data_IF_578722661671
#
_entry.id   IF_578722661671
#
_cell.length_a   1.000
_cell.length_b   1.000
_cell.length_c   1.000
_cell.angle_alpha   90.00
_cell.angle_beta   90.00
_cell.angle_gamma   90.00
#
_symmetry.space_group_name_H-M   'P 1'
#
loop_
_entity.id
_entity.type
_entity.pdbx_description
1 polymer ?
#
# COMPACT_ATOMS: atom_id res chain seq x y z
N UNK A 1 -4.02 18.90 -22.27
CA UNK A 1 -3.58 17.91 -22.02
C UNK A 1 -3.16 18.05 -20.50
N UNK A 2 -3.27 17.02 -19.59
CA UNK A 2 -2.00 17.54 -19.01
C UNK A 2 -1.42 16.65 -18.64
N UNK A 3 0.05 17.31 -18.57
CA UNK A 3 0.88 16.81 -18.12
C UNK A 3 1.73 16.70 -17.23
N UNK A 4 0.79 16.55 -15.64
CA UNK A 4 1.36 15.79 -14.37
C UNK A 4 1.73 14.50 -14.24
N UNK A 5 2.47 14.55 -13.84
CA UNK A 5 2.80 12.98 -13.80
C UNK A 5 2.10 12.20 -12.91
N UNK A 6 1.50 10.56 -13.44
CA UNK A 6 1.35 9.82 -12.94
C UNK A 6 1.25 9.82 -11.34
N UNK A 7 0.19 9.42 -10.60
CA UNK A 7 0.47 9.20 -9.34
C UNK A 7 1.44 7.83 -9.15
N UNK A 8 2.10 7.55 -7.95
CA UNK A 8 2.68 6.40 -7.53
C UNK A 8 1.96 5.62 -6.48
N UNK A 9 2.10 4.42 -6.75
CA UNK A 9 1.24 3.68 -5.57
C UNK A 9 2.10 2.57 -5.20
N UNK A 10 3.20 2.63 -3.87
CA UNK A 10 3.50 1.30 -3.29
C UNK A 10 2.61 -0.09 -2.96
N UNK A 11 2.87 -1.10 -3.58
CA UNK A 11 2.69 -2.36 -3.53
C UNK A 11 3.31 -3.05 -2.11
N UNK A 12 2.86 -3.60 -1.18
CA UNK A 12 3.64 -4.33 -0.51
C UNK A 12 3.34 -5.69 0.06
N UNK A 13 3.54 -6.77 -0.47
CA UNK A 13 2.89 -7.75 -0.39
C UNK A 13 3.96 -9.12 -0.45
N UNK A 14 3.70 -10.02 0.07
CA UNK A 14 5.12 -10.97 -0.34
C UNK A 14 4.48 -12.19 -1.51
N UNK A 15 2.83 -12.32 -1.73
CA UNK A 15 2.91 -13.00 -2.59
C UNK A 15 3.10 -12.28 -4.18
N UNK A 16 4.00 -12.88 -4.76
CA UNK A 16 3.79 -12.72 -6.40
C UNK A 16 2.84 -12.28 -7.13
N UNK A 17 1.90 -13.00 -7.12
CA UNK A 17 0.62 -13.26 -7.91
C UNK A 17 -0.43 -12.00 -7.39
N UNK A 18 -0.25 -11.58 -6.28
CA UNK A 18 -1.57 -10.86 -5.96
C UNK A 18 -0.27 -9.29 -6.19
N UNK A 19 0.90 -9.38 -5.97
CA UNK A 19 1.24 -8.00 -6.63
C UNK A 19 0.99 -7.81 -8.35
N UNK A 20 1.01 -8.87 -9.29
CA UNK A 20 0.87 -8.41 -9.99
C UNK A 20 -0.30 -8.26 -10.59
N UNK A 21 -1.71 -9.17 -9.84
CA UNK A 21 -3.07 -8.55 -9.99
C UNK A 21 -3.06 -7.44 -10.04
N UNK A 22 -2.82 -7.02 -8.90
CA UNK A 22 -2.83 -5.76 -8.54
C UNK A 22 -2.44 -4.71 -8.96
N UNK A 23 -0.98 -4.76 -9.05
CA UNK A 23 -0.09 -4.06 -10.34
C UNK A 23 -1.06 -3.28 -11.77
N UNK A 24 -1.63 -4.68 -12.02
CA UNK A 24 -2.37 -4.72 -13.67
C UNK A 24 -3.38 -4.03 -13.26
N UNK A 25 -3.91 -3.85 -12.25
CA UNK A 25 -5.08 -2.81 -12.27
C UNK A 25 -5.01 -1.91 -12.07
N UNK A 26 -4.03 -1.49 -11.48
CA UNK A 26 -4.01 0.36 -10.68
C UNK A 26 -3.20 0.43 -12.30
N UNK A 27 -2.64 0.04 -12.74
CA UNK A 27 -1.83 0.31 -14.28
C UNK A 27 -2.46 0.61 -15.09
N UNK A 28 -4.05 0.35 -15.06
CA UNK A 28 -5.13 0.02 -15.56
C UNK A 28 -5.94 1.25 -15.91
N UNK A 29 -5.74 1.38 -14.50
CA UNK A 29 -6.44 2.78 -13.65
C UNK A 29 -5.76 4.13 -13.89
N UNK A 30 -4.39 4.06 -14.77
CA UNK A 30 -3.73 5.09 -15.15
C UNK A 30 -2.78 5.33 -13.90
N UNK A 31 -2.11 4.59 -13.03
CA UNK A 31 -1.63 4.60 -11.70
C UNK A 31 -0.07 4.31 -12.39
N UNK A 32 0.92 4.71 -11.67
CA UNK A 32 1.94 4.07 -12.01
C UNK A 32 2.30 3.37 -10.15
N UNK A 33 2.95 1.91 -10.31
CA UNK A 33 3.22 1.04 -9.25
C UNK A 33 4.44 0.91 -9.15
N UNK A 34 4.68 0.81 -7.73
CA UNK A 34 5.96 -0.07 -7.64
C UNK A 34 5.84 -1.26 -6.39
N UNK A 35 6.53 -2.29 -6.75
CA UNK A 35 6.24 -3.24 -5.91
C UNK A 35 7.43 -3.84 -4.78
N UNK A 36 7.02 -4.21 -3.85
CA UNK A 36 7.94 -4.46 -2.63
C UNK A 36 7.41 -5.96 -1.98
N UNK A 37 8.58 -6.97 -1.56
CA UNK A 37 7.87 -8.23 -0.99
C UNK A 37 8.15 -8.75 0.33
N UNK A 38 9.16 -7.20 1.24
CA UNK A 38 9.30 -7.50 2.29
C UNK A 38 9.57 -6.41 2.65
N UNK A 39 9.47 -6.29 3.95
CA UNK A 39 9.90 -4.84 4.80
C UNK A 39 11.32 -3.96 4.62
N UNK A 40 12.11 -4.46 4.17
CA UNK A 40 13.05 -4.03 3.62
C UNK A 40 13.11 -3.60 2.39
N UNK A 41 12.56 -4.29 1.69
CA UNK A 41 12.09 -3.61 0.39
C UNK A 41 10.92 -2.57 0.45
N UNK A 42 10.32 -2.41 1.10
CA UNK A 42 9.18 -1.73 0.84
C UNK A 42 9.80 -0.56 1.47
N UNK A 43 10.54 -0.31 2.97
CA UNK A 43 11.23 0.58 3.35
C UNK A 43 12.07 1.37 2.20
N UNK A 44 13.32 0.88 1.32
CA UNK A 44 14.14 1.37 0.44
C UNK A 44 13.12 1.77 -0.50
N UNK A 45 11.32 1.36 -0.91
CA UNK A 45 11.33 2.06 -2.28
C UNK A 45 10.35 3.17 -1.59
N UNK A 46 10.18 3.05 -0.71
CA UNK A 46 9.51 4.37 0.04
C UNK A 46 10.63 5.39 0.25
N UNK A 47 11.71 5.27 0.56
CA UNK A 47 12.60 6.33 0.47
C UNK A 47 12.84 6.50 -1.09
N UNK A 48 12.85 6.31 -1.89
CA UNK A 48 13.63 6.17 -3.35
C UNK A 48 12.79 6.99 -3.82
N UNK A 49 11.72 6.65 -4.20
CA UNK A 49 10.09 6.53 -4.93
C UNK A 49 9.53 7.91 -4.15
N UNK A 50 9.16 7.79 -3.01
CA UNK A 50 8.10 9.16 -2.41
C UNK A 50 6.90 8.85 -2.70
N UNK A 51 5.78 7.09 -2.92
CA UNK A 51 4.78 7.28 -3.26
C UNK A 51 3.75 8.18 -2.63
N UNK A 52 2.60 7.74 -3.33
CA UNK A 52 1.37 8.92 -3.18
C UNK A 52 0.86 8.31 -2.41
N UNK A 53 0.52 7.06 -2.07
CA UNK A 53 -0.47 5.89 -1.23
C UNK A 53 0.58 4.80 -1.23
N UNK A 54 0.45 4.13 0.04
CA UNK A 54 0.96 2.37 -0.02
C UNK A 54 -0.11 2.14 0.31
N UNK A 55 -0.16 0.24 0.10
CA UNK A 55 -0.62 -0.90 -0.18
C UNK A 55 0.09 -1.35 0.80
N UNK A 56 -0.18 -1.71 2.17
CA UNK A 56 0.67 -2.83 2.62
C UNK A 56 -0.14 -4.03 3.21
N UNK A 57 0.36 -5.51 3.06
CA UNK A 57 -0.17 -6.12 3.66
C UNK A 57 0.44 -6.29 4.73
N UNK A 58 -0.11 -6.87 6.02
CA UNK A 58 0.24 -6.80 7.29
C UNK A 58 0.31 -8.42 7.76
N UNK A 59 0.08 -9.84 6.42
CA UNK A 59 -0.04 -10.93 6.47
C UNK A 59 1.32 -11.08 6.88
N UNK A 60 2.69 -10.39 6.65
CA UNK A 60 4.05 -11.13 6.25
C UNK A 60 4.21 -12.40 6.92
N UNK A 61 5.09 -13.45 6.88
CA UNK A 61 5.36 -14.11 7.71
C UNK A 61 6.31 -13.76 8.89
N UNK A 62 6.36 -13.84 10.06
CA UNK A 62 7.47 -13.25 11.14
C UNK A 62 8.64 -14.39 10.34
N UNK A 63 9.61 -13.15 11.30
CA UNK A 63 11.00 -13.68 11.13
C UNK A 63 11.58 -14.23 9.58
N UNK A 64 12.15 -13.79 8.76
CA UNK A 64 12.62 -13.29 7.53
C UNK A 64 14.00 -12.98 8.05
N UNK A 65 15.42 -13.96 8.37
CA UNK A 65 16.64 -13.16 8.43
C UNK A 65 16.67 -12.74 9.83
N UNK A 66 16.09 -13.07 10.77
CA UNK A 66 16.36 -12.43 12.24
C UNK A 66 15.26 -11.38 12.50
N UNK A 67 14.70 -11.03 11.36
CA UNK A 67 14.35 -9.67 11.57
C UNK A 67 12.42 -9.55 11.75
N UNK A 68 11.97 -9.77 12.72
CA UNK A 68 10.59 -9.31 12.67
C UNK A 68 9.71 -8.20 11.83
N UNK A 69 9.53 -8.08 10.92
CA UNK A 69 9.02 -7.53 10.06
C UNK A 69 7.38 -7.92 9.92
N UNK A 70 6.43 -7.32 10.64
CA UNK A 70 5.23 -7.02 9.79
C UNK A 70 4.42 -5.86 9.20
N UNK A 71 3.54 -5.80 9.28
CA UNK A 71 2.85 -4.41 8.52
C UNK A 71 3.06 -3.32 9.36
N UNK A 72 2.61 -3.63 11.01
CA UNK A 72 2.48 -2.35 11.50
C UNK A 72 4.16 -1.91 11.96
N UNK A 73 4.84 -2.27 11.97
CA UNK A 73 6.82 -2.21 11.90
C UNK A 73 6.34 -1.80 10.45
N UNK A 74 6.44 -1.99 9.38
CA UNK A 74 6.52 -1.27 8.27
C UNK A 74 6.05 0.35 8.79
N UNK A 75 4.80 0.53 9.15
CA UNK A 75 4.20 1.54 8.92
C UNK A 75 4.61 2.66 10.27
N UNK A 76 5.13 1.71 11.00
CA UNK A 76 6.39 2.86 12.01
C UNK A 76 7.38 3.11 11.34
N UNK A 77 8.22 2.77 10.78
CA UNK A 77 9.13 2.81 9.75
C UNK A 77 8.47 3.83 9.05
N UNK A 78 7.61 3.88 8.11
CA UNK A 78 7.02 4.96 7.36
C UNK A 78 6.91 6.61 7.76
N UNK A 79 6.12 6.69 9.15
CA UNK A 79 5.86 7.35 10.02
C UNK A 79 7.11 8.88 9.88
N UNK A 80 8.33 7.36 10.06
CA UNK A 80 9.87 8.35 10.12
C UNK A 80 10.59 9.01 9.16
N UNK A 81 10.02 8.26 7.90
CA UNK A 81 10.71 8.62 6.71
C UNK A 81 9.66 9.73 5.88
N UNK A 82 10.60 11.01 6.04
CA UNK A 82 10.14 12.44 5.00
C UNK A 82 9.59 11.80 3.98
N UNK A 83 9.78 11.13 2.97
CA UNK A 83 8.88 10.72 2.16
C UNK A 83 7.77 10.54 1.81
N UNK A 84 7.47 9.95 3.00
CA UNK A 84 6.32 9.11 3.47
C UNK A 84 5.36 9.36 4.65
N UNK A 85 5.68 10.35 5.70
CA UNK A 85 5.73 9.99 6.72
C UNK A 85 3.64 10.52 6.71
N UNK A 86 3.64 11.32 5.59
CA UNK A 86 2.12 11.82 5.61
C UNK A 86 1.32 11.11 4.60
N UNK A 87 2.06 10.11 3.65
CA UNK A 87 1.73 9.43 2.68
C UNK A 87 0.08 8.23 3.39
N UNK A 88 -1.12 8.42 2.81
CA UNK A 88 -1.86 7.51 3.02
C UNK A 88 -1.72 5.87 2.91
N UNK A 89 -2.25 5.33 4.08
CA UNK A 89 -1.53 3.84 4.31
C UNK A 89 -2.94 3.30 4.29
N UNK A 90 -2.63 2.14 2.90
CA UNK A 90 -4.33 1.17 3.22
C UNK A 90 -3.35 -0.11 3.33
N UNK A 91 -3.73 -0.85 4.60
CA UNK A 91 -4.02 -1.58 4.80
C UNK A 91 -4.57 -2.86 4.76
N UNK A 92 -4.12 -4.03 4.09
CA UNK A 92 -4.51 -5.31 3.72
C UNK A 92 -4.33 -6.35 4.50
N UNK A 93 -5.15 -7.55 4.85
CA UNK A 93 -4.43 -8.69 5.44
C UNK A 93 -5.23 -9.49 4.81
N UNK A 94 -5.50 -10.96 5.39
CA UNK A 94 -5.97 -12.39 4.92
C UNK A 94 -6.32 -12.67 5.77
N UNK A 95 -6.17 -12.33 7.06
CA UNK A 95 -6.22 -12.60 8.73
C UNK A 95 -7.52 -12.00 9.16
N UNK A 96 -8.44 -13.07 10.18
CA UNK A 96 -10.19 -12.73 10.11
C UNK A 96 -9.96 -12.07 11.38
N UNK A 97 -8.95 -11.39 12.30
CA UNK A 97 -8.94 -11.26 14.04
C UNK A 97 -9.18 -9.85 14.02
N UNK A 98 -10.33 -9.13 14.36
CA UNK A 98 -11.22 -8.24 14.67
C UNK A 98 -9.81 -7.10 15.17
N UNK A 99 -9.15 -7.34 16.07
CA UNK A 99 -7.95 -6.79 16.68
C UNK A 99 -7.14 -5.85 15.66
N UNK A 100 -6.89 -6.70 14.44
CA UNK A 100 -6.14 -6.17 13.36
C UNK A 100 -6.57 -5.03 12.98
N UNK A 101 -8.04 -4.77 12.79
CA UNK A 101 -8.93 -3.57 12.17
C UNK A 101 -8.68 -2.32 13.14
N UNK A 102 -8.66 -2.58 14.35
CA UNK A 102 -8.72 -1.69 15.37
C UNK A 102 -7.23 -1.25 15.29
N UNK A 103 -6.15 -2.09 15.19
CA UNK A 103 -4.94 -1.81 15.19
C UNK A 103 -4.91 -0.86 13.87
N UNK A 104 -5.35 -1.44 13.28
CA UNK A 104 -5.26 -0.60 11.68
C UNK A 104 -6.04 1.27 11.84
N UNK A 105 -6.92 0.86 12.36
CA UNK A 105 -7.40 2.40 12.54
C UNK A 105 -6.33 3.31 13.86
N UNK A 106 -6.26 2.60 14.58
CA UNK A 106 -5.04 3.30 15.46
C UNK A 106 -3.97 3.67 15.12
N UNK A 107 -3.17 3.20 14.35
CA UNK A 107 -2.22 3.35 13.17
C UNK A 107 -2.26 4.02 11.82
N UNK A 108 -3.53 4.79 12.11
CA UNK A 108 -3.81 6.27 10.94
C UNK A 108 -3.56 5.38 9.61
N UNK A 109 -4.24 4.11 10.00
CA UNK A 109 -4.49 3.66 8.15
C UNK A 109 -5.90 4.14 7.33
N UNK A 110 -5.92 4.54 6.09
CA UNK A 110 -6.94 5.08 5.01
C UNK A 110 -8.03 4.60 5.13
N UNK A 111 -7.63 3.40 5.21
CA UNK A 111 -8.21 2.01 4.66
C UNK A 111 -8.18 0.46 5.31
N UNK A 112 -9.12 -0.45 5.56
CA UNK A 112 -8.52 -1.68 6.19
C UNK A 112 -9.49 -2.63 4.59
N UNK A 113 -8.93 -3.46 4.14
CA UNK A 113 -9.40 -4.74 3.24
C UNK A 113 -8.71 -5.83 3.81
N UNK A 114 -9.71 -6.72 3.49
CA UNK A 114 -9.51 -7.94 3.92
C UNK A 114 -9.12 -8.87 2.54
N UNK A 115 -8.89 -10.01 2.08
CA UNK A 115 -8.30 -10.97 0.78
C UNK A 115 -9.48 -11.66 0.87
N UNK A 116 -10.39 -11.57 -0.20
CA UNK A 116 -9.99 -11.12 -1.13
C UNK A 116 -10.13 -9.79 -1.48
N UNK A 117 -9.57 -9.18 -2.33
CA UNK A 117 -9.84 -7.47 -2.24
C UNK A 117 -10.99 -7.40 -2.88
N UNK A 118 -12.26 -6.89 -3.18
CA UNK A 118 -13.04 -6.03 -4.21
C UNK A 118 -12.37 -5.04 -4.84
N UNK A 119 -12.16 -5.42 -5.78
CA UNK A 119 -10.90 -4.07 -7.11
C UNK A 119 -11.77 -2.90 -7.15
N UNK A 120 -13.18 -2.84 -7.40
CA UNK A 120 -13.53 -1.63 -7.34
C UNK A 120 -14.00 -1.10 -5.88
N UNK A 121 -13.86 -1.77 -5.16
CA UNK A 121 -13.84 -0.90 -3.51
C UNK A 121 -12.73 -0.30 -3.52
N UNK A 122 -11.61 -0.91 -3.80
CA UNK A 122 -10.42 -0.48 -3.67
C UNK A 122 -9.95 0.48 -4.82
N UNK A 123 -10.27 0.75 -5.74
CA UNK A 123 -10.02 1.82 -6.90
C UNK A 123 -10.93 3.54 -6.32
N UNK A 124 -12.01 2.84 -5.55
CA UNK A 124 -13.12 3.96 -5.09
C UNK A 124 -12.33 4.71 -3.93
N UNK A 125 -11.49 3.96 -3.48
CA UNK A 125 -10.57 4.55 -2.01
C UNK A 125 -9.56 5.33 -2.39
N UNK A 126 -8.59 4.51 -3.51
CA UNK A 126 -7.68 4.80 -4.06
C UNK A 126 -8.17 6.88 -5.04
N UNK A 127 -9.01 5.76 -5.72
CA UNK A 127 -9.56 7.92 -6.21
C UNK A 127 -10.02 9.08 -5.28
N UNK A 128 -10.56 8.65 -4.26
CA UNK A 128 -10.62 9.56 -3.09
C UNK A 128 -9.67 10.29 -2.90
N UNK A 129 -8.60 9.15 -2.50
CA UNK A 129 -7.27 10.01 -1.69
C UNK A 129 -6.42 10.84 -2.99
N UNK A 130 -6.33 10.11 -3.98
CA UNK A 130 -5.56 10.96 -5.53
C UNK A 130 -6.15 11.49 -5.90
N UNK A 131 -7.06 11.81 -6.46
CA UNK A 131 -7.97 12.16 -7.21
C UNK A 131 -8.32 11.29 -8.15
N UNK A 132 -8.85 11.20 -9.36
CA UNK A 132 -8.99 10.72 -10.10
C UNK A 132 -8.55 10.78 -11.83
N UNK A 133 -6.99 10.73 -11.69
CA UNK A 133 -6.73 10.95 -13.16
C UNK A 133 -6.83 10.87 -14.34
N UNK A 134 -7.77 9.79 -14.60
CA UNK A 134 -8.37 9.06 -15.95
C UNK A 134 -9.72 10.44 -15.52
N UNK A 135 -10.37 10.41 -14.81
CA UNK A 135 -11.55 11.62 -15.18
C UNK A 135 -11.06 13.03 -15.29
N UNK A 136 -9.57 12.91 -15.46
CA UNK A 136 -9.23 14.27 -15.61
C UNK A 136 -9.57 15.08 -16.58
N UNK A 137 -10.41 16.15 -16.60
CA UNK A 137 -10.85 16.55 -18.05
C UNK A 137 -10.71 17.95 -18.20
#
# INVERSE_FOLDING_TARGET
>A
MSDAPAKKILVVDDNEIILKTISLKLQGAGYQVITAMDGAEAVAAARREAPDLVMLDISFPPDVGGVEWDGFRIMEWFHRLESVKRTPVIIITGGQDVSLKQRAVASGALAFFNKPIDHDDLLKVIRSALGDKAKKT
#
